data_IF_760700162517
#
_entry.id   IF_760700162517
#
_cell.length_a   1.000
_cell.length_b   1.000
_cell.length_c   1.000
_cell.angle_alpha   90.00
_cell.angle_beta   90.00
_cell.angle_gamma   90.00
#
_symmetry.space_group_name_H-M   'P 1'
#
loop_
_entity.id
_entity.type
_entity.pdbx_description
1 polymer ?
#
# COMPACT_ATOMS: atom_id res chain seq x y z
N UNK A 1 22.39 -54.51 -14.34
CA UNK A 1 21.89 -54.08 -13.06
C UNK A 1 20.87 -52.94 -13.34
N UNK A 2 19.28 -53.40 -12.91
CA UNK A 2 18.81 -52.12 -13.35
C UNK A 2 18.60 -51.01 -11.30
N UNK A 3 19.01 -49.51 -11.34
CA UNK A 3 19.42 -48.90 -10.51
C UNK A 3 18.12 -48.87 -10.07
N UNK A 4 18.00 -49.30 -8.89
CA UNK A 4 16.54 -49.04 -7.71
C UNK A 4 16.52 -46.98 -7.52
N UNK A 5 15.10 -46.98 -8.26
CA UNK A 5 14.25 -45.68 -8.17
C UNK A 5 14.58 -45.85 -6.19
N UNK A 6 14.84 -44.42 -5.55
CA UNK A 6 15.03 -44.37 -4.63
C UNK A 6 13.33 -43.76 -4.73
N UNK A 7 12.65 -44.03 -3.71
CA UNK A 7 11.52 -43.38 -3.29
C UNK A 7 11.19 -42.33 -2.86
N UNK A 8 11.00 -41.09 -3.44
CA UNK A 8 11.27 -39.68 -2.98
C UNK A 8 9.58 -39.74 -2.68
N UNK A 9 9.74 -39.34 -1.37
CA UNK A 9 8.31 -38.92 -0.70
C UNK A 9 8.00 -37.66 0.27
N UNK A 10 7.08 -37.05 -0.34
CA UNK A 10 6.64 -35.66 0.46
C UNK A 10 5.79 -35.75 1.29
N UNK A 11 6.49 -35.16 2.50
CA UNK A 11 6.08 -35.12 3.82
C UNK A 11 4.76 -34.11 3.67
N UNK A 12 3.63 -34.16 4.15
CA UNK A 12 3.04 -33.09 4.52
C UNK A 12 2.79 -32.70 5.33
N UNK A 13 2.40 -31.52 5.84
CA UNK A 13 2.70 -30.89 7.50
C UNK A 13 1.33 -31.00 7.71
N UNK A 14 1.05 -30.51 9.22
CA UNK A 14 -0.31 -30.98 10.48
C UNK A 14 -1.25 -30.42 9.81
N UNK A 15 -1.46 -29.60 8.63
CA UNK A 15 -3.09 -29.24 7.65
C UNK A 15 -2.95 -29.77 6.51
N UNK A 16 -1.83 -30.92 6.27
CA UNK A 16 -2.26 -32.04 5.07
C UNK A 16 -1.83 -30.83 4.03
N UNK A 17 -1.01 -30.24 4.04
CA UNK A 17 -0.26 -29.12 3.15
C UNK A 17 1.09 -29.50 2.70
N UNK A 18 1.80 -29.92 1.57
CA UNK A 18 2.95 -30.00 1.39
C UNK A 18 3.82 -29.26 1.02
N UNK A 19 3.32 -28.38 1.23
CA UNK A 19 4.21 -26.96 1.73
C UNK A 19 4.18 -26.03 2.54
N UNK A 20 5.05 -25.94 3.91
CA UNK A 20 4.75 -24.68 5.21
C UNK A 20 5.31 -23.79 4.65
N UNK A 21 4.41 -22.45 4.51
CA UNK A 21 5.08 -21.13 4.60
C UNK A 21 6.16 -21.01 5.64
N UNK A 22 6.54 -19.75 5.32
CA UNK A 22 7.81 -19.55 6.24
C UNK A 22 8.06 -18.03 7.18
N UNK A 23 6.89 -18.66 8.27
CA UNK A 23 6.11 -17.49 8.92
C UNK A 23 6.55 -17.56 10.10
N UNK A 24 7.04 -16.58 11.28
CA UNK A 24 7.02 -17.13 12.89
C UNK A 24 6.68 -15.61 13.23
N UNK A 25 5.65 -16.00 14.16
CA UNK A 25 5.37 -14.62 15.37
C UNK A 25 5.43 -15.41 16.82
N UNK A 26 5.94 -14.42 17.22
CA UNK A 26 6.44 -14.07 19.03
C UNK A 26 5.34 -14.17 19.67
N UNK A 27 3.81 -14.45 19.48
CA UNK A 27 2.93 -15.18 20.35
C UNK A 27 3.08 -16.63 20.40
N UNK A 28 3.88 -16.73 21.05
CA UNK A 28 3.85 -18.73 21.35
C UNK A 28 4.71 -19.09 20.47
N UNK A 29 5.34 -18.74 19.92
CA UNK A 29 5.91 -19.10 18.97
C UNK A 29 5.10 -20.05 17.90
N UNK A 30 4.39 -19.21 17.54
CA UNK A 30 3.50 -19.86 15.98
C UNK A 30 4.40 -20.18 14.95
N UNK A 31 4.45 -20.88 13.78
CA UNK A 31 5.62 -21.32 12.83
C UNK A 31 4.39 -21.75 11.83
N UNK A 32 4.33 -21.31 10.18
CA UNK A 32 4.23 -21.70 9.02
C UNK A 32 2.88 -21.22 9.08
N UNK A 33 1.77 -22.47 8.99
CA UNK A 33 0.25 -21.88 8.42
C UNK A 33 -0.63 -21.00 9.47
N UNK A 34 -0.20 -21.34 10.53
CA UNK A 34 -0.79 -20.47 12.42
C UNK A 34 -0.26 -19.69 12.83
N UNK A 35 1.23 -18.74 12.11
CA UNK A 35 1.95 -17.70 12.05
C UNK A 35 1.04 -16.98 11.30
N UNK A 36 1.64 -17.70 9.81
CA UNK A 36 0.57 -16.60 8.66
C UNK A 36 -0.83 -16.33 9.12
N UNK A 37 -1.79 -16.86 9.62
CA UNK A 37 -3.47 -16.51 9.60
C UNK A 37 -2.82 -15.09 10.92
N UNK A 38 -2.20 -15.50 11.69
CA UNK A 38 -1.95 -14.50 13.31
C UNK A 38 -1.43 -12.97 12.29
N UNK A 39 -0.55 -13.10 11.63
CA UNK A 39 0.17 -12.03 11.07
C UNK A 39 -0.24 -10.61 10.78
N UNK A 40 -1.71 -10.78 10.59
CA UNK A 40 -2.86 -9.49 10.26
C UNK A 40 -3.16 -8.94 11.66
N UNK A 41 -2.75 -9.53 12.69
CA UNK A 41 -3.19 -9.43 13.78
C UNK A 41 -2.07 -8.79 14.44
N UNK A 42 -1.17 -9.38 14.36
CA UNK A 42 -0.14 -8.73 15.50
C UNK A 42 1.40 -8.55 14.49
N UNK A 43 1.74 -7.72 13.39
CA UNK A 43 2.72 -7.52 12.23
C UNK A 43 3.82 -7.25 12.70
N UNK A 44 3.83 -6.71 14.15
CA UNK A 44 4.81 -6.07 14.72
C UNK A 44 5.38 -7.36 14.83
N UNK A 45 5.22 -8.52 15.55
CA UNK A 45 5.95 -9.67 15.99
C UNK A 45 5.79 -10.71 15.18
N UNK A 46 5.43 -10.51 13.62
CA UNK A 46 5.89 -11.73 12.95
C UNK A 46 7.19 -11.28 11.88
N UNK A 47 7.73 -12.35 11.16
CA UNK A 47 8.39 -12.49 10.77
C UNK A 47 8.31 -13.62 9.66
N UNK A 48 9.03 -13.32 8.39
CA UNK A 48 9.15 -13.69 7.14
C UNK A 48 10.30 -13.55 6.04
N UNK A 49 10.21 -14.70 5.51
CA UNK A 49 10.93 -14.90 4.71
C UNK A 49 12.25 -14.73 5.36
N UNK A 50 12.94 -14.63 6.68
CA UNK A 50 13.96 -14.65 6.98
C UNK A 50 15.17 -15.23 6.21
N UNK A 51 14.92 -16.36 5.66
CA UNK A 51 16.12 -16.77 4.54
C UNK A 51 17.09 -16.29 3.78
N UNK A 52 15.90 -15.51 3.09
CA UNK A 52 16.23 -14.12 2.23
C UNK A 52 17.39 -13.03 2.69
N UNK A 53 16.99 -13.11 4.31
CA UNK A 53 17.87 -12.45 4.82
C UNK A 53 19.33 -12.90 5.51
N UNK A 54 18.94 -13.85 4.91
CA UNK A 54 20.72 -14.52 5.72
C UNK A 54 21.35 -14.51 4.43
N UNK A 55 23.10 -13.78 5.18
CA UNK A 55 23.85 -13.86 3.45
C UNK A 55 24.59 -12.19 3.66
N UNK A 56 23.68 -11.29 3.11
CA UNK A 56 23.63 -9.82 3.06
C UNK A 56 24.23 -9.02 4.05
N UNK A 57 25.15 -8.47 4.23
CA UNK A 57 25.63 -7.72 5.33
C UNK A 57 24.87 -6.52 5.30
N UNK A 58 23.77 -6.33 5.99
CA UNK A 58 22.77 -5.42 6.41
C UNK A 58 23.01 -3.97 6.17
N UNK A 59 24.18 -3.32 5.91
CA UNK A 59 24.59 -1.84 5.48
C UNK A 59 25.59 -2.22 4.10
N UNK A 60 25.73 -3.20 3.37
CA UNK A 60 26.42 -3.23 2.23
C UNK A 60 24.78 -3.67 1.36
N UNK A 61 24.35 -2.63 0.71
CA UNK A 61 23.78 -2.53 -0.20
C UNK A 61 23.53 -3.63 -1.30
N UNK A 62 24.99 -4.08 -1.75
CA UNK A 62 25.35 -4.31 -2.80
C UNK A 62 25.18 -5.98 -3.03
N UNK A 63 25.10 -6.53 -1.55
CA UNK A 63 24.98 -7.44 -1.38
C UNK A 63 23.48 -8.38 -1.31
N UNK A 64 22.34 -7.02 -1.94
CA UNK A 64 21.03 -7.92 -1.58
C UNK A 64 20.56 -8.40 -3.45
N UNK A 65 19.86 -9.25 -3.83
CA UNK A 65 19.46 -9.94 -4.23
C UNK A 65 18.97 -8.48 -5.09
N UNK A 66 18.66 -9.10 -6.41
CA UNK A 66 18.34 -7.99 -7.82
C UNK A 66 16.52 -7.98 -7.71
N UNK A 67 16.23 -8.69 -7.39
CA UNK A 67 14.88 -9.12 -7.01
C UNK A 67 14.33 -8.71 -6.22
N UNK A 68 15.20 -8.07 -5.15
CA UNK A 68 14.79 -7.02 -3.80
C UNK A 68 14.66 -6.01 -4.11
N UNK A 69 15.20 -5.60 -5.57
CA UNK A 69 14.81 -3.95 -5.93
C UNK A 69 13.36 -3.72 -6.21
N UNK A 70 12.67 -2.92 -5.56
CA UNK A 70 11.04 -2.44 -5.72
C UNK A 70 11.52 -1.87 -7.08
N UNK A 71 10.51 -2.20 -8.05
CA UNK A 71 9.87 -1.60 -9.18
C UNK A 71 9.18 -0.42 -8.89
N UNK A 72 9.90 0.72 -9.69
CA UNK A 72 9.19 1.91 -8.97
C UNK A 72 7.72 1.95 -9.36
N UNK A 73 6.53 2.26 -8.47
CA UNK A 73 5.66 2.15 -8.26
C UNK A 73 4.45 3.67 -7.55
N UNK A 74 3.45 3.73 -8.09
CA UNK A 74 2.57 4.93 -7.46
C UNK A 74 1.54 4.46 -6.77
N UNK A 75 1.28 4.71 -5.65
CA UNK A 75 -0.40 4.50 -5.15
C UNK A 75 -1.14 6.10 -4.71
N UNK A 76 -2.20 5.78 -5.43
CA UNK A 76 -3.42 7.01 -5.09
C UNK A 76 -4.15 6.33 -4.08
N UNK A 77 -4.53 7.11 -3.14
CA UNK A 77 -5.25 7.02 -1.65
C UNK A 77 -6.37 7.75 -1.69
N UNK A 78 -7.60 7.42 -2.01
CA UNK A 78 -8.31 8.54 -2.23
C UNK A 78 -9.68 8.44 -1.45
N UNK A 79 -9.85 9.08 -0.62
CA UNK A 79 -11.23 9.37 0.27
C UNK A 79 -12.32 10.15 -0.71
N UNK A 80 -13.09 9.36 -1.15
CA UNK A 80 -14.04 9.83 -2.10
C UNK A 80 -15.21 10.80 -1.01
N UNK A 81 -15.35 10.78 -0.33
CA UNK A 81 -16.20 11.35 0.76
C UNK A 81 -15.60 13.04 0.95
N UNK A 82 -14.23 13.10 0.77
CA UNK A 82 -14.02 14.24 1.22
C UNK A 82 -13.67 15.09 -0.54
N UNK A 83 -13.50 14.15 -1.29
CA UNK A 83 -12.71 14.30 -3.01
C UNK A 83 -13.79 13.48 -3.19
N UNK A 84 -15.06 14.00 -4.10
CA UNK A 84 -16.28 13.37 -4.97
C UNK A 84 -15.46 13.19 -6.39
N UNK A 85 -15.93 11.48 -6.74
CA UNK A 85 -15.94 11.32 -8.18
C UNK A 85 -16.83 12.31 -8.59
N UNK A 86 -16.36 12.84 -10.28
CA UNK A 86 -16.82 13.51 -11.35
C UNK A 86 -18.05 12.96 -11.49
N UNK A 87 -18.68 13.72 -11.45
CA UNK A 87 -20.38 13.05 -11.45
C UNK A 87 -20.57 13.09 -13.68
N UNK A 88 -20.13 13.83 -13.80
CA UNK A 88 -20.14 14.01 -15.10
C UNK A 88 -18.98 13.57 -16.30
N UNK A 89 -18.21 12.83 -15.70
CA UNK A 89 -17.12 11.71 -16.35
C UNK A 89 -17.18 10.52 -16.21
N UNK A 90 -17.22 9.90 -17.56
CA UNK A 90 -17.24 8.15 -17.58
C UNK A 90 -15.85 7.79 -16.75
N UNK A 91 -15.75 6.61 -16.06
CA UNK A 91 -14.86 6.41 -14.98
C UNK A 91 -13.38 6.49 -15.77
N UNK A 92 -13.65 5.45 -16.93
CA UNK A 92 -12.13 5.83 -18.13
C UNK A 92 -11.55 6.83 -18.15
N UNK A 93 -12.31 7.97 -18.26
CA UNK A 93 -11.77 9.57 -18.34
C UNK A 93 -11.41 10.24 -17.15
N UNK A 94 -11.71 9.45 -15.84
CA UNK A 94 -11.12 9.79 -14.19
C UNK A 94 -10.19 9.00 -14.26
N UNK A 95 -9.96 7.97 -14.86
CA UNK A 95 -8.59 7.45 -14.56
C UNK A 95 -7.67 8.11 -15.58
N UNK A 96 -7.91 8.03 -16.57
CA UNK A 96 -6.80 8.97 -17.17
C UNK A 96 -6.55 10.58 -17.32
N UNK A 97 -7.36 11.21 -16.47
CA UNK A 97 -7.25 12.77 -15.75
C UNK A 97 -6.31 12.27 -15.02
N UNK A 98 -6.37 11.66 -13.82
CA UNK A 98 -5.33 11.23 -12.67
C UNK A 98 -4.04 10.85 -13.35
N UNK A 99 -3.95 9.83 -14.31
CA UNK A 99 -3.26 9.50 -14.74
C UNK A 99 -2.06 10.73 -15.17
N UNK A 100 -3.32 11.81 -16.50
CA UNK A 100 -2.51 12.57 -16.68
C UNK A 100 -1.65 13.71 -15.96
N UNK A 101 -2.52 13.59 -14.91
CA UNK A 101 -2.10 14.97 -13.70
C UNK A 101 -0.88 14.43 -13.11
N UNK A 102 -0.64 12.75 -13.05
CA UNK A 102 0.42 12.15 -12.43
C UNK A 102 1.53 12.14 -13.68
N UNK A 103 1.75 12.34 -14.57
CA UNK A 103 2.76 12.49 -15.49
C UNK A 103 3.33 13.93 -15.64
N UNK A 104 2.33 14.71 -15.61
CA UNK A 104 2.36 16.13 -15.78
C UNK A 104 3.16 16.63 -14.20
N UNK A 105 3.56 15.82 -13.10
CA UNK A 105 3.92 15.81 -11.64
C UNK A 105 5.33 14.92 -11.68
N UNK A 106 5.87 14.31 -12.39
CA UNK A 106 6.85 13.22 -12.11
C UNK A 106 6.24 12.53 -11.33
N UNK A 107 5.13 11.87 -11.22
CA UNK A 107 4.51 10.97 -10.23
C UNK A 107 4.19 9.73 -10.60
N UNK A 108 4.20 9.45 -12.06
CA UNK A 108 3.27 8.45 -12.52
C UNK A 108 4.61 7.44 -12.73
N UNK A 109 3.86 5.73 -12.95
CA UNK A 109 4.67 4.49 -12.91
C UNK A 109 3.73 3.95 -13.63
N UNK A 110 4.64 2.86 -14.64
CA UNK A 110 3.36 1.64 -14.75
C UNK A 110 3.11 1.00 -14.12
N UNK A 111 3.27 0.93 -12.70
CA UNK A 111 3.12 0.24 -11.70
C UNK A 111 1.84 1.31 -11.00
N UNK A 112 0.95 1.99 -11.65
CA UNK A 112 -0.17 2.98 -11.18
C UNK A 112 -1.01 1.85 -10.79
N UNK A 113 -1.85 1.57 -9.07
CA UNK A 113 -2.96 1.48 -8.38
C UNK A 113 -3.65 2.93 -7.28
N UNK A 114 -4.86 2.50 -7.98
CA UNK A 114 -5.70 3.83 -7.35
C UNK A 114 -6.88 3.09 -6.31
N UNK A 115 -6.64 3.84 -5.06
CA UNK A 115 -7.79 3.23 -4.23
C UNK A 115 -8.76 3.50 -3.45
N UNK A 116 -9.87 4.22 -3.72
CA UNK A 116 -10.97 5.09 -3.49
C UNK A 116 -11.73 4.72 -2.47
N UNK A 117 -11.58 5.26 -1.43
CA UNK A 117 -12.39 4.84 -0.25
C UNK A 117 -13.66 5.60 0.08
N UNK A 118 -14.81 4.87 0.16
CA UNK A 118 -15.93 5.20 -0.03
C UNK A 118 -17.25 4.94 1.39
N UNK A 119 -18.15 5.49 1.82
CA UNK A 119 -19.09 5.24 2.63
C UNK A 119 -19.97 4.18 1.38
N UNK A 120 -19.96 3.11 1.94
CA UNK A 120 -21.28 2.04 1.37
C UNK A 120 -22.37 2.26 1.07
N UNK A 121 -22.65 3.50 0.96
CA UNK A 121 -24.28 4.26 0.81
C UNK A 121 -24.11 4.94 -0.99
N UNK A 122 -23.18 4.87 -1.51
CA UNK A 122 -22.97 6.26 -2.13
C UNK A 122 -22.72 5.25 -3.78
N UNK A 123 -22.43 4.29 -3.82
CA UNK A 123 -22.06 4.00 -5.25
C UNK A 123 -22.67 2.74 -5.66
N UNK A 124 -23.78 2.31 -7.06
CA UNK A 124 -24.44 0.77 -7.41
C UNK A 124 -23.35 -0.03 -7.50
N UNK A 125 -23.42 -1.24 -7.60
CA UNK A 125 -22.32 -2.43 -7.54
C UNK A 125 -22.07 -2.24 -9.25
N UNK A 126 -23.05 -2.56 -10.18
CA UNK A 126 -22.13 -1.85 -11.45
C UNK A 126 -21.37 -0.40 -11.81
N UNK A 127 -21.67 0.49 -10.99
CA UNK A 127 -20.39 1.48 -11.41
C UNK A 127 -19.16 0.98 -10.09
N UNK A 128 -19.36 0.80 -9.24
CA UNK A 128 -17.75 -0.10 -8.41
C UNK A 128 -17.44 -1.01 -9.73
N UNK A 129 -17.84 -1.97 -10.32
CA UNK A 129 -17.40 -3.01 -11.06
C UNK A 129 -16.79 -1.76 -12.68
N UNK A 130 -17.44 -0.76 -13.24
CA UNK A 130 -16.93 -0.26 -14.18
C UNK A 130 -15.98 0.80 -13.83
N UNK A 131 -15.38 1.26 -12.36
CA UNK A 131 -14.77 1.75 -11.97
C UNK A 131 -13.28 1.13 -11.71
N UNK A 132 -13.41 -0.58 -11.38
CA UNK A 132 -12.31 -1.34 -11.20
C UNK A 132 -11.52 -1.55 -12.31
N UNK A 133 -12.59 -2.06 -13.37
CA UNK A 133 -12.09 -2.25 -14.62
C UNK A 133 -11.56 -1.27 -15.52
N UNK A 134 -11.40 -0.11 -14.69
CA UNK A 134 -10.98 1.02 -15.48
C UNK A 134 -9.51 1.19 -14.21
N UNK A 135 -9.36 0.42 -13.24
CA UNK A 135 -7.95 0.87 -12.78
C UNK A 135 -7.95 1.42 -11.35
N UNK A 136 -9.44 1.79 -10.82
CA UNK A 136 -9.97 2.34 -9.57
C UNK A 136 -11.00 1.45 -9.38
N UNK A 137 -10.50 0.89 -8.18
CA UNK A 137 -10.65 0.27 -6.75
C UNK A 137 -11.34 0.89 -5.83
N UNK A 138 -12.65 0.57 -5.46
CA UNK A 138 -13.87 1.10 -4.52
C UNK A 138 -12.92 0.29 -3.75
N UNK A 139 -12.96 0.78 -2.03
CA UNK A 139 -13.21 -0.05 -1.11
C UNK A 139 -14.60 0.78 -0.14
N UNK A 140 -15.14 -0.30 -0.30
CA UNK A 140 -16.44 0.22 0.68
C UNK A 140 -17.08 -0.44 2.05
N UNK A 141 -16.41 0.07 3.07
CA UNK A 141 -16.45 -0.39 4.16
C UNK A 141 -16.27 0.63 5.07
N UNK A 142 -17.21 0.43 6.38
CA UNK A 142 -16.71 1.81 7.39
C UNK A 142 -17.78 3.17 7.26
N UNK A 143 -19.12 2.96 8.20
CA UNK A 143 -20.01 4.24 8.07
C UNK A 143 -19.32 5.29 9.11
N UNK A 144 -18.47 5.18 9.54
CA UNK A 144 -17.67 6.01 10.59
C UNK A 144 -16.34 6.69 9.69
N UNK A 145 -16.08 8.26 10.04
CA UNK A 145 -15.38 8.51 8.83
C UNK A 145 -13.33 8.89 9.92
N UNK A 146 -13.99 8.66 11.03
CA UNK A 146 -12.62 8.33 11.68
C UNK A 146 -12.05 6.94 11.26
N UNK A 147 -12.73 6.00 11.68
CA UNK A 147 -12.31 4.46 11.36
C UNK A 147 -11.69 4.26 9.29
N UNK A 148 -12.72 5.35 9.15
CA UNK A 148 -12.19 5.35 7.02
C UNK A 148 -10.40 5.55 7.28
N UNK A 149 -10.57 6.72 7.59
CA UNK A 149 -9.22 7.57 7.59
C UNK A 149 -8.06 6.39 8.21
N UNK A 150 -8.48 5.57 9.71
CA UNK A 150 -7.50 5.08 10.21
C UNK A 150 -7.01 3.63 8.99
N UNK A 151 -8.38 3.20 8.33
CA UNK A 151 -8.40 1.89 7.48
C UNK A 151 -7.27 2.80 6.12
N UNK A 152 -7.08 3.70 5.96
CA UNK A 152 -6.68 4.36 4.71
C UNK A 152 -5.24 4.51 4.93
N UNK A 153 -4.93 4.41 6.76
CA UNK A 153 -3.34 4.75 6.89
C UNK A 153 -2.70 3.49 7.07
N UNK A 154 -3.92 2.30 7.32
CA UNK A 154 -3.18 1.11 7.75
C UNK A 154 -2.72 0.57 6.42
N UNK A 155 -3.81 0.56 5.09
CA UNK A 155 -3.16 0.47 3.96
C UNK A 155 -2.50 0.58 3.18
N UNK A 156 -1.91 2.06 3.55
CA UNK A 156 -0.66 2.52 3.08
C UNK A 156 0.73 2.19 3.84
N UNK A 157 0.53 1.64 5.21
CA UNK A 157 1.70 1.18 6.00
C UNK A 157 1.58 0.00 4.81
N UNK A 158 0.84 -1.28 5.14
CA UNK A 158 0.45 -2.33 4.85
C UNK A 158 1.04 -2.23 2.99
N UNK A 159 0.73 -1.92 2.46
CA UNK A 159 1.08 -1.51 1.00
C UNK A 159 2.61 -0.80 0.73
N UNK A 160 3.37 -0.44 1.84
CA UNK A 160 4.85 -0.25 1.83
C UNK A 160 5.95 -1.38 2.71
N UNK A 161 4.77 -1.86 3.48
CA UNK A 161 5.81 -2.92 3.85
C UNK A 161 6.33 -4.09 2.91
N UNK A 162 5.22 -4.13 1.69
CA UNK A 162 5.71 -5.06 0.84
C UNK A 162 6.11 -4.37 -0.30
N UNK A 163 6.80 -3.23 -0.45
CA UNK A 163 7.84 -2.86 -0.91
C UNK A 163 9.37 -2.46 -0.53
N UNK A 164 10.19 -2.86 -1.18
CA UNK A 164 11.15 -3.03 -0.42
C UNK A 164 12.41 -1.77 -0.04
N UNK A 165 12.57 -1.57 1.17
CA UNK A 165 13.13 -0.16 0.96
C UNK A 165 14.48 0.13 0.57
N UNK A 166 15.19 -0.39 -0.53
CA UNK A 166 16.30 -0.17 -1.78
C UNK A 166 16.41 1.03 -2.23
N UNK A 167 14.54 1.46 -2.78
CA UNK A 167 14.46 2.24 -4.04
C UNK A 167 13.53 2.67 -2.85
N UNK A 168 13.57 2.98 -2.01
CA UNK A 168 12.19 4.49 -0.92
C UNK A 168 11.68 5.06 -2.40
N UNK A 169 12.52 6.19 -3.27
CA UNK A 169 12.65 7.12 -3.78
C UNK A 169 11.77 7.20 -4.79
N UNK A 170 11.50 5.76 -5.31
CA UNK A 170 10.87 5.34 -6.49
C UNK A 170 9.56 4.89 -6.24
N UNK A 171 9.15 4.65 -5.05
CA UNK A 171 7.89 4.58 -4.60
C UNK A 171 7.11 5.72 -4.12
N UNK A 172 5.63 6.31 -4.57
CA UNK A 172 5.48 7.34 -4.47
C UNK A 172 3.72 6.82 -4.05
N UNK A 173 3.72 7.31 -3.02
CA UNK A 173 2.24 7.72 -1.46
C UNK A 173 1.96 8.72 -2.18
N UNK A 174 0.77 8.70 -2.97
CA UNK A 174 -0.10 10.04 -3.01
C UNK A 174 -1.55 9.87 -2.31
N UNK A 175 -1.94 10.87 -1.15
CA UNK A 175 -2.74 10.66 -0.12
C UNK A 175 -4.00 11.76 0.04
N UNK A 176 -5.04 10.97 -0.83
CA UNK A 176 -6.08 12.56 -1.21
C UNK A 176 -7.34 12.31 0.25
N UNK A 177 -6.87 13.04 0.88
CA UNK A 177 -7.47 13.30 2.25
C UNK A 177 -7.31 14.90 3.24
N UNK A 178 -8.33 15.52 3.35
CA UNK A 178 -8.27 16.14 4.21
C UNK A 178 -8.10 16.03 5.45
N UNK A 179 -8.48 15.05 6.49
CA UNK A 179 -8.99 14.37 7.53
C UNK A 179 -7.68 14.16 7.65
N UNK A 180 -6.96 12.98 7.29
CA UNK A 180 -5.57 12.30 7.54
C UNK A 180 -4.33 14.20 7.74
N UNK A 181 -4.51 14.93 6.86
CA UNK A 181 -3.81 15.88 7.08
C UNK A 181 -3.96 16.82 8.23
N UNK A 182 -5.26 16.33 9.25
CA UNK A 182 -4.91 17.55 9.69
C UNK A 182 -5.62 16.86 11.86
N UNK A 183 -5.20 15.15 11.37
CA UNK A 183 -5.07 14.62 12.50
C UNK A 183 -3.60 14.09 12.66
N UNK A 184 -2.89 14.77 13.58
CA UNK A 184 -1.01 14.01 14.40
C UNK A 184 -1.27 13.10 14.09
N UNK A 185 -2.01 11.86 15.18
CA UNK A 185 -1.92 10.42 15.27
C UNK A 185 -2.14 9.65 13.77
N UNK A 186 -2.76 10.35 12.39
CA UNK A 186 -2.44 9.54 11.35
C UNK A 186 -1.41 10.24 10.29
N UNK A 187 -0.55 11.35 10.70
CA UNK A 187 -0.35 11.79 9.98
C UNK A 187 1.49 11.26 10.56
N UNK A 188 1.72 10.73 11.31
CA UNK A 188 3.02 10.89 12.14
C UNK A 188 3.40 9.29 11.25
N UNK A 189 2.42 7.99 10.89
CA UNK A 189 2.83 7.07 10.16
C UNK A 189 3.73 7.23 8.51
N UNK A 190 3.07 8.34 8.08
CA UNK A 190 3.29 9.08 6.59
C UNK A 190 4.40 10.24 6.59
N UNK A 191 5.21 10.37 7.59
CA UNK A 191 6.44 11.65 8.28
C UNK A 191 7.29 10.58 8.57
N UNK A 192 6.81 9.07 9.07
CA UNK A 192 7.71 8.04 9.02
C UNK A 192 8.27 7.29 7.99
N UNK A 193 7.59 7.23 7.05
CA UNK A 193 7.42 7.25 5.23
C UNK A 193 8.47 7.98 4.97
N UNK A 194 7.66 9.21 4.99
CA UNK A 194 8.65 10.76 4.52
C UNK A 194 10.26 10.46 4.79
N UNK A 195 10.38 10.54 6.03
CA UNK A 195 11.44 10.24 6.65
C UNK A 195 12.52 8.98 6.33
N UNK A 196 11.90 7.74 5.94
CA UNK A 196 12.68 6.60 5.20
C UNK A 196 13.22 6.74 3.71
N UNK A 197 12.52 8.22 3.26
CA UNK A 197 13.21 8.65 2.09
C UNK A 197 11.65 8.36 0.42
N UNK A 198 10.83 7.33 1.48
CA UNK A 198 9.68 7.43 0.33
C UNK A 198 8.97 8.75 -0.37
N UNK A 199 8.49 8.85 -1.33
CA UNK A 199 7.75 10.17 -1.88
C UNK A 199 6.55 9.93 -1.78
N UNK A 200 6.18 11.13 -0.83
CA UNK A 200 5.02 10.42 -0.05
C UNK A 200 4.06 12.32 -0.27
N UNK A 201 3.02 11.93 -0.98
CA UNK A 201 2.44 13.45 -0.86
C UNK A 201 0.85 13.62 -0.52
N UNK A 202 0.43 14.64 0.23
CA UNK A 202 -0.40 15.00 0.72
C UNK A 202 -1.46 15.87 -0.05
N UNK A 203 -2.83 15.65 -0.27
CA UNK A 203 -3.55 17.08 -1.04
C UNK A 203 -4.10 17.71 -0.11
N UNK A 204 -3.36 18.62 0.69
CA UNK A 204 -3.57 19.68 1.75
C UNK A 204 -3.60 21.16 1.41
N UNK A 205 -4.82 21.91 1.45
CA UNK A 205 -4.45 23.52 0.94
C UNK A 205 -3.66 24.00 2.22
N UNK A 206 -2.24 24.53 2.10
CA UNK A 206 -1.47 25.16 2.69
C UNK A 206 -1.23 25.75 4.07
N UNK A 207 -1.91 24.86 4.95
CA UNK A 207 -1.67 25.31 6.13
C UNK A 207 -1.76 23.68 6.95
N UNK A 208 -0.36 23.28 7.25
CA UNK A 208 0.02 22.38 8.19
C UNK A 208 0.75 23.71 9.52
N UNK A 209 0.28 23.25 10.97
CA UNK A 209 0.52 23.61 11.93
C UNK A 209 2.18 23.44 12.23
N UNK A 210 2.73 24.58 12.76
CA UNK A 210 3.81 24.58 12.37
C UNK A 210 4.88 23.46 13.44
N UNK A 211 4.52 22.60 13.73
CA UNK A 211 5.24 21.83 14.91
C UNK A 211 5.12 19.98 13.78
N UNK A 212 4.28 19.92 13.05
CA UNK A 212 3.90 19.43 11.96
C UNK A 212 4.14 19.57 10.48
N UNK A 213 5.05 20.64 10.19
CA UNK A 213 5.51 20.63 8.67
C UNK A 213 5.65 19.27 8.32
N UNK A 214 4.91 18.61 8.08
CA UNK A 214 5.20 17.52 7.47
C UNK A 214 6.36 17.64 6.30
N UNK A 215 7.78 17.44 6.64
CA UNK A 215 8.32 16.80 5.53
C UNK A 215 7.99 16.50 4.21
N UNK A 216 7.25 16.14 3.78
CA UNK A 216 6.36 16.11 2.53
C UNK A 216 6.84 16.90 1.51
N UNK A 217 7.54 17.16 0.89
CA UNK A 217 8.25 18.16 -0.16
C UNK A 217 7.14 18.39 -1.47
N UNK A 218 6.21 17.82 -1.20
CA UNK A 218 5.02 18.10 -2.60
C UNK A 218 3.94 17.83 -2.39
N UNK A 219 2.95 18.77 -2.46
CA UNK A 219 1.43 19.03 -2.42
C UNK A 219 0.94 18.04 -3.17
N UNK A 220 -0.52 17.23 -3.52
CA UNK A 220 -0.90 17.14 -4.25
C UNK A 220 -2.70 17.41 -4.87
N UNK A 221 -2.23 18.95 -4.55
CA UNK A 221 -3.24 19.86 -4.52
C UNK A 221 -3.70 19.83 -6.20
N UNK A 222 -2.37 20.18 -6.81
CA UNK A 222 -2.61 20.19 -8.03
C UNK A 222 -3.64 18.83 -9.27
N UNK A 223 -3.94 17.34 -8.50
CA UNK A 223 -4.66 16.10 -8.45
C UNK A 223 -5.80 16.62 -7.71
N UNK A 224 -5.73 17.04 -6.66
CA UNK A 224 -7.91 17.32 -5.57
C UNK A 224 -8.27 18.49 -6.79
N UNK A 225 -7.17 19.42 -7.26
CA UNK A 225 -8.16 20.47 -8.07
C UNK A 225 -8.12 19.91 -9.46
N UNK A 226 -7.74 18.92 -9.87
CA UNK A 226 -8.07 18.11 -11.74
C UNK A 226 -9.48 17.29 -11.16
N UNK A 227 -9.65 16.98 -9.94
CA UNK A 227 -10.33 16.15 -9.34
C UNK A 227 -12.43 16.89 -9.22
N UNK A 228 -12.06 18.11 -8.93
CA UNK A 228 -13.14 18.92 -8.91
C UNK A 228 -13.64 19.75 -10.08
N UNK A 229 -12.81 19.54 -11.03
CA UNK A 229 -12.97 20.24 -12.81
C UNK A 229 -13.64 19.54 -13.15
#
# INVERSE_FOLDING_TARGET
MAGKEERVEIIANGQGNITTPSYVTDNERLIGDDAKNQVAMNPINAALDAKRLLGPRFNDRSDWPSDFEAKPATRVFWDVNEFPVPLDMPPKNVYEKIKTCLVANDCYTDDLTIWAYVKKQHLSDHLVREYKENGITFLDEVSDDHRRSNWMVMDILLWTVDKPYINPKEITVIVLSLRISKLTELVQPLDSLYIRGYNVLLAAPHYLPPRFELATSKSSEWLAKALES
#
